data_IF_776628679231
#
_entry.id   IF_776628679231
#
_cell.length_a   1.000
_cell.length_b   1.000
_cell.length_c   1.000
_cell.angle_alpha   90.00
_cell.angle_beta   90.00
_cell.angle_gamma   90.00
#
_symmetry.space_group_name_H-M   'P 1'
#
loop_
_entity.id
_entity.type
_entity.pdbx_description
1 polymer ?
#
# COMPACT_ATOMS: atom_id res chain seq x y z
N UNK A 1 11.06 17.98 10.90
CA UNK A 1 10.61 18.22 12.18
C UNK A 1 9.77 17.20 12.88
N UNK A 2 9.87 17.21 14.82
CA UNK A 2 9.26 15.84 14.94
C UNK A 2 8.30 15.53 16.31
N UNK A 3 7.28 15.70 15.06
CA UNK A 3 5.86 15.59 15.81
C UNK A 3 5.45 14.42 15.74
N UNK A 4 5.34 13.34 14.59
CA UNK A 4 4.95 12.45 14.83
C UNK A 4 4.88 11.18 15.43
N UNK A 5 6.44 11.43 16.20
CA UNK A 5 6.98 10.33 17.41
C UNK A 5 6.84 10.16 18.44
N UNK A 6 5.68 11.88 18.95
CA UNK A 6 5.07 11.93 20.24
C UNK A 6 3.74 11.49 20.70
N UNK A 7 3.14 10.85 19.13
CA UNK A 7 1.66 10.46 19.82
C UNK A 7 1.90 8.41 19.80
N UNK A 8 2.73 7.68 19.36
CA UNK A 8 3.61 6.82 20.06
C UNK A 8 4.24 6.83 21.03
N UNK A 9 3.33 6.52 22.41
CA UNK A 9 3.75 6.62 23.27
C UNK A 9 4.93 6.17 23.79
N UNK A 10 6.27 6.75 23.64
CA UNK A 10 7.10 5.55 24.24
C UNK A 10 7.73 4.77 24.28
N UNK A 11 7.18 3.95 23.10
CA UNK A 11 7.37 2.82 22.80
C UNK A 11 8.42 2.63 21.19
N UNK A 12 9.52 2.15 21.73
CA UNK A 12 10.82 1.94 20.96
C UNK A 12 10.86 0.43 20.65
N UNK A 13 9.09 0.45 19.96
CA UNK A 13 8.28 -0.97 19.17
C UNK A 13 8.78 -1.00 17.94
N UNK A 14 9.96 -2.19 17.65
CA UNK A 14 10.12 -2.35 15.96
C UNK A 14 8.49 -2.82 15.08
N UNK A 15 8.46 -2.38 13.71
CA UNK A 15 7.04 -3.09 13.26
C UNK A 15 6.95 -4.19 13.38
N UNK A 16 5.33 -4.79 13.79
CA UNK A 16 5.42 -6.16 14.00
C UNK A 16 5.09 -6.62 12.64
N UNK A 17 4.91 -7.80 12.69
CA UNK A 17 5.13 -8.99 11.45
C UNK A 17 4.17 -8.79 10.64
N UNK A 18 2.87 -8.00 11.20
CA UNK A 18 1.58 -7.93 10.18
C UNK A 18 1.85 -6.19 9.46
N UNK A 19 2.72 -5.69 10.42
CA UNK A 19 3.00 -3.93 9.69
C UNK A 19 4.13 -3.96 9.08
N UNK A 20 5.37 -5.36 9.08
CA UNK A 20 6.41 -5.06 8.17
C UNK A 20 5.58 -5.62 7.26
N UNK A 21 4.92 -6.73 6.89
CA UNK A 21 4.28 -7.58 5.72
C UNK A 21 3.53 -6.64 5.37
N UNK A 22 2.33 -5.76 5.60
CA UNK A 22 1.80 -4.09 4.91
C UNK A 22 2.84 -3.13 4.36
N UNK A 23 3.55 -2.89 4.65
CA UNK A 23 5.00 -1.95 4.85
C UNK A 23 5.33 -2.79 3.29
N UNK A 24 5.61 -3.76 3.26
CA UNK A 24 6.19 -4.57 1.88
C UNK A 24 5.29 -4.94 0.78
N UNK A 25 3.82 -5.13 1.47
CA UNK A 25 3.35 -4.62 0.07
C UNK A 25 2.88 -3.31 -0.21
N UNK A 26 2.74 -2.20 0.49
CA UNK A 26 2.94 -0.60 -0.09
C UNK A 26 4.61 -0.26 -1.09
N UNK A 27 5.53 -0.89 -0.61
CA UNK A 27 6.71 -0.39 -0.87
C UNK A 27 7.08 -1.33 -2.59
N UNK A 28 6.32 -2.77 -2.85
CA UNK A 28 6.32 -3.35 -3.97
C UNK A 28 5.51 -2.35 -4.90
N UNK A 29 4.28 -2.12 -4.27
CA UNK A 29 3.33 -0.63 -5.38
C UNK A 29 4.05 0.53 -5.53
N UNK A 30 4.52 0.83 -4.36
CA UNK A 30 5.00 2.52 -4.64
C UNK A 30 6.66 1.86 -5.57
N UNK A 31 7.27 0.96 -5.83
CA UNK A 31 8.35 0.98 -6.90
C UNK A 31 7.80 0.51 -7.91
N UNK A 32 6.65 -0.43 -8.45
CA UNK A 32 5.66 0.11 -9.96
C UNK A 32 5.34 1.42 -9.99
N UNK A 33 5.10 1.80 -9.28
CA UNK A 33 3.66 3.07 -9.82
C UNK A 33 5.42 4.32 -10.12
N UNK A 34 6.60 4.09 -8.94
CA UNK A 34 7.65 4.79 -9.24
C UNK A 34 8.46 4.65 -10.63
N UNK A 35 7.79 3.14 -11.18
CA UNK A 35 8.90 3.07 -12.64
C UNK A 35 7.44 3.37 -13.57
N UNK A 36 6.81 3.56 -13.27
CA UNK A 36 5.56 3.86 -14.61
C UNK A 36 5.49 5.58 -14.46
N UNK A 37 5.23 6.27 -13.35
CA UNK A 37 5.26 7.86 -13.33
C UNK A 37 5.98 8.89 -12.91
N UNK A 38 7.48 7.91 -12.76
CA UNK A 38 8.32 8.62 -12.43
C UNK A 38 8.64 8.63 -10.14
N UNK A 39 9.71 9.12 -9.65
CA UNK A 39 9.97 8.64 -7.90
C UNK A 39 8.94 9.81 -7.75
N UNK A 40 9.12 10.88 -7.85
CA UNK A 40 8.02 12.36 -7.43
C UNK A 40 6.63 12.06 -7.56
N UNK A 41 5.82 12.07 -8.25
CA UNK A 41 4.78 12.11 -8.55
C UNK A 41 3.84 10.34 -8.12
N UNK A 42 5.01 9.22 -7.58
CA UNK A 42 4.55 7.94 -6.62
C UNK A 42 4.38 8.22 -5.73
N UNK A 43 6.00 9.19 -4.80
CA UNK A 43 5.54 9.31 -3.93
C UNK A 43 4.68 10.39 -3.30
N UNK A 44 4.07 11.24 -4.02
CA UNK A 44 3.29 12.32 -3.77
C UNK A 44 1.79 11.05 -3.69
N UNK A 45 1.72 10.39 -4.26
CA UNK A 45 0.37 9.59 -4.58
C UNK A 45 0.63 8.93 -3.31
N UNK A 46 1.39 8.49 -2.19
CA UNK A 46 1.18 7.64 -1.27
C UNK A 46 0.85 8.05 -0.27
N UNK A 47 -0.23 8.09 0.32
CA UNK A 47 -0.96 8.52 1.90
C UNK A 47 -1.18 7.45 2.54
N UNK A 48 -1.33 6.27 2.78
CA UNK A 48 -1.41 5.26 3.30
C UNK A 48 -0.42 5.83 5.24
N UNK A 49 0.97 5.92 5.15
CA UNK A 49 1.75 6.48 5.29
C UNK A 49 1.19 7.63 6.89
N UNK A 50 0.75 8.43 6.50
CA UNK A 50 -0.21 9.92 6.56
C UNK A 50 -1.32 9.43 7.15
N UNK A 51 -1.76 8.31 7.33
CA UNK A 51 -2.94 7.96 7.94
C UNK A 51 -4.38 7.98 6.93
N UNK A 52 -4.09 8.24 5.63
CA UNK A 52 -5.31 8.23 4.80
C UNK A 52 -5.80 6.69 5.21
N UNK A 53 -7.43 6.45 4.69
CA UNK A 53 -7.81 5.42 4.91
C UNK A 53 -7.33 4.57 3.35
N UNK A 54 -6.64 5.42 2.21
CA UNK A 54 -5.82 4.23 1.28
C UNK A 54 -4.47 4.62 1.31
N UNK A 55 -3.76 3.61 0.73
CA UNK A 55 -2.65 3.39 0.46
C UNK A 55 -2.42 4.31 -0.52
N UNK A 56 -3.04 4.82 -1.89
CA UNK A 56 -2.33 5.39 -2.78
C UNK A 56 -3.55 6.47 -3.56
N UNK A 57 -3.09 7.51 -3.51
CA UNK A 57 -4.42 8.18 -4.23
C UNK A 57 -3.71 9.44 -5.27
N UNK A 58 -4.48 8.94 -6.53
CA UNK A 58 -4.32 9.65 -7.69
C UNK A 58 -5.17 10.19 -8.35
N UNK A 59 -4.99 11.04 -9.05
CA UNK A 59 -6.06 11.75 -9.82
C UNK A 59 -6.85 10.77 -10.72
N UNK A 60 -8.22 10.76 -10.59
CA UNK A 60 -9.66 9.64 -10.95
C UNK A 60 -8.59 8.46 -10.35
N UNK A 61 -7.69 8.30 -9.89
CA UNK A 61 -7.65 6.51 -9.48
C UNK A 61 -6.86 6.55 -7.96
N UNK A 62 -7.37 5.81 -7.73
CA UNK A 62 -7.45 5.47 -5.87
C UNK A 62 -6.94 3.94 -5.71
N UNK A 63 -5.69 3.59 -4.92
CA UNK A 63 -5.75 2.12 -5.00
C UNK A 63 -5.59 1.69 -3.52
N UNK A 64 -6.15 0.71 -3.30
CA UNK A 64 -5.96 0.01 -1.44
C UNK A 64 -5.23 -1.56 -1.90
N UNK A 65 -3.79 -1.04 -1.02
CA UNK A 65 -2.85 -2.13 -0.98
C UNK A 65 -3.14 -3.15 0.18
N UNK A 66 -3.30 -4.46 -0.24
CA UNK A 66 -3.46 -5.32 1.15
C UNK A 66 -1.97 -6.69 0.83
N UNK A 67 -1.04 -7.10 1.85
CA UNK A 67 -0.28 -8.00 2.01
C UNK A 67 -0.65 -9.21 2.83
N UNK A 68 -0.57 -10.54 2.21
CA UNK A 68 -1.03 -11.40 2.88
C UNK A 68 0.34 -12.63 2.52
N UNK A 69 0.37 -13.48 3.49
CA UNK A 69 0.92 -15.10 3.46
C UNK A 69 -0.08 -15.68 2.17
N UNK A 70 0.69 -16.12 1.41
CA UNK A 70 0.21 -16.49 -0.07
C UNK A 70 -0.18 -18.09 0.23
N UNK A 71 0.23 -18.48 1.31
CA UNK A 71 -0.05 -19.99 2.16
C UNK A 71 -1.83 -19.93 2.93
N UNK A 72 -2.27 -18.58 3.21
CA UNK A 72 -3.13 -18.76 4.07
C UNK A 72 -4.67 -18.80 3.46
N UNK A 73 -5.69 -18.70 4.36
CA UNK A 73 -6.69 -18.81 3.66
C UNK A 73 -7.58 -17.22 2.77
N UNK A 74 -8.06 -17.53 1.46
CA UNK A 74 -7.87 -16.13 0.89
C UNK A 74 -8.75 -15.23 1.04
N UNK A 75 -8.54 -14.91 2.40
CA UNK A 75 -9.10 -13.79 2.86
C UNK A 75 -8.33 -12.23 3.19
N UNK A 76 -8.99 -11.17 2.83
CA UNK A 76 -8.19 -10.13 3.03
C UNK A 76 -8.90 -8.87 4.33
N UNK A 77 -8.14 -8.19 5.01
CA UNK A 77 -8.91 -7.59 5.88
C UNK A 77 -9.29 -6.12 5.38
N UNK A 78 -9.92 -5.62 5.53
CA UNK A 78 -10.60 -4.27 5.67
C UNK A 78 -10.48 -3.87 7.19
N UNK A 79 -9.68 -2.90 6.86
CA UNK A 79 -9.67 -1.94 8.54
C UNK A 79 -10.64 -0.64 8.56
N UNK A 80 -11.05 -0.96 7.45
CA UNK A 80 -12.66 0.54 7.69
C UNK A 80 -13.06 0.24 6.77
N UNK A 81 -14.21 0.80 6.49
CA UNK A 81 -15.37 1.06 5.40
C UNK A 81 -14.59 1.69 4.41
N UNK A 82 -13.97 2.95 5.23
CA UNK A 82 -13.61 3.96 4.24
C UNK A 82 -12.47 3.68 3.20
N UNK A 83 -11.70 2.32 3.45
CA UNK A 83 -10.80 2.13 2.53
C UNK A 83 -11.71 1.61 0.64
N UNK A 84 -13.10 1.27 0.98
CA UNK A 84 -13.04 0.46 -0.27
C UNK A 84 -14.68 1.13 -0.16
N UNK A 85 -14.81 2.65 -0.01
CA UNK A 85 -16.06 3.23 -0.33
C UNK A 85 -15.84 4.02 -1.82
N UNK A 86 -16.87 4.28 -2.32
CA UNK A 86 -16.98 5.39 -3.65
C UNK A 86 -16.25 6.60 -3.62
N UNK A 87 -15.40 6.79 -4.76
CA UNK A 87 -15.48 8.77 -4.80
C UNK A 87 -16.03 8.71 -6.06
N UNK A 88 -16.68 9.94 -5.98
CA UNK A 88 -16.99 10.50 -7.37
C UNK A 88 -15.56 10.91 -8.04
N UNK A 89 -16.27 10.81 -9.31
CA UNK A 89 -15.16 10.90 -10.84
C UNK A 89 -13.78 10.11 -10.32
N UNK A 90 -13.92 9.01 -9.65
CA UNK A 90 -12.44 8.41 -9.02
C UNK A 90 -12.76 6.73 -9.58
N UNK A 91 -11.87 5.99 -9.77
CA UNK A 91 -12.24 4.85 -10.36
C UNK A 91 -11.13 3.71 -9.02
N UNK A 92 -11.53 2.96 -8.24
CA UNK A 92 -10.72 2.27 -7.15
C UNK A 92 -10.90 0.85 -7.27
N UNK A 93 -9.35 0.33 -7.02
CA UNK A 93 -8.79 -0.94 -7.28
C UNK A 93 -8.09 -1.18 -5.82
N UNK A 94 -8.41 -2.53 -5.75
CA UNK A 94 -7.57 -3.38 -4.38
C UNK A 94 -6.77 -3.77 -4.82
N UNK A 95 -5.37 -4.06 -4.65
CA UNK A 95 -4.08 -4.64 -4.77
C UNK A 95 -3.75 -5.28 -3.66
N UNK A 96 -4.04 -6.68 -4.00
CA UNK A 96 -3.56 -8.12 -3.32
C UNK A 96 -2.46 -8.68 -3.35
N UNK A 97 -1.09 -8.76 -2.84
CA UNK A 97 0.56 -8.96 -2.65
C UNK A 97 0.92 -10.47 -2.06
N UNK A 98 0.97 -11.47 -2.45
CA UNK A 98 1.61 -12.43 -1.24
C UNK A 98 2.51 -11.49 -0.99
N UNK A 99 3.29 -11.68 0.31
CA UNK A 99 4.39 -11.54 0.82
C UNK A 99 4.56 -12.62 2.17
N UNK A 100 5.78 -13.10 1.77
CA UNK A 100 5.93 -14.40 2.81
C UNK A 100 7.29 -14.72 3.27
N UNK A 101 7.21 -15.48 4.43
CA UNK A 101 8.49 -15.46 5.32
C UNK A 101 9.38 -16.58 4.29
N UNK A 102 10.43 -16.17 4.36
CA UNK A 102 12.00 -16.77 3.59
C UNK A 102 12.98 -16.94 4.81
N UNK A 103 13.94 -17.95 4.22
CA UNK A 103 15.48 -17.84 4.44
C UNK A 103 16.16 -17.38 3.74
N UNK A 104 17.23 -17.11 4.02
CA UNK A 104 18.76 -16.69 3.36
C UNK A 104 18.73 -17.72 2.69
N UNK A 105 19.55 -17.93 1.14
CA UNK A 105 19.45 -16.46 0.57
C UNK A 105 18.52 -15.97 -0.43
N UNK A 106 17.20 -16.59 -0.01
CA UNK A 106 16.24 -16.55 -1.09
C UNK A 106 15.21 -15.33 -0.52
N UNK A 107 15.37 -14.68 0.38
CA UNK A 107 14.46 -13.77 1.27
C UNK A 107 15.50 -12.65 1.29
N UNK A 108 14.82 -11.57 1.79
CA UNK A 108 15.46 -10.07 1.72
C UNK A 108 14.73 -9.56 3.61
N UNK A 109 15.13 -9.13 4.22
CA UNK A 109 15.11 -8.15 5.47
C UNK A 109 14.16 -7.17 4.82
N UNK A 110 13.22 -6.63 5.96
CA UNK A 110 12.82 -5.54 5.91
C UNK A 110 13.18 -4.22 5.03
N UNK A 111 14.55 -4.12 6.25
CA UNK A 111 15.87 -3.19 5.43
C UNK A 111 16.34 -3.38 4.38
N UNK A 112 16.43 -4.42 3.86
CA UNK A 112 16.89 -4.53 2.61
C UNK A 112 15.87 -4.43 1.49
N UNK A 113 14.50 -4.87 1.72
CA UNK A 113 13.82 -4.09 0.75
C UNK A 113 13.26 -2.77 0.61
N UNK A 114 14.13 -2.09 1.65
CA UNK A 114 13.72 -0.64 1.60
C UNK A 114 14.95 -0.07 1.09
N UNK A 115 16.25 -0.53 1.31
CA UNK A 115 17.09 0.11 0.96
C UNK A 115 17.19 -0.44 -1.01
N UNK A 116 16.80 -1.34 -1.32
CA UNK A 116 16.88 -1.62 -3.13
C UNK A 116 15.57 -0.71 -3.39
N UNK A 117 15.01 0.04 -2.97
CA UNK A 117 13.93 1.16 -3.01
C UNK A 117 15.05 2.49 -3.00
N UNK A 118 15.70 2.72 -1.65
CA UNK A 118 16.71 3.64 -1.45
C UNK A 118 17.33 3.94 -3.18
N UNK A 119 17.99 2.95 -3.50
CA UNK A 119 18.50 3.13 -4.48
C UNK A 119 17.89 3.88 -6.01
N UNK A 120 16.84 3.68 -5.98
CA UNK A 120 16.07 4.42 -7.18
C UNK A 120 15.72 5.48 -6.75
N UNK A 121 15.18 6.20 -5.05
CA UNK A 121 15.26 7.29 -4.78
C UNK A 121 16.26 7.70 -4.72
N UNK A 122 17.18 7.93 -4.55
CA UNK A 122 18.60 8.50 -4.27
C UNK A 122 19.21 8.94 -5.99
N UNK A 123 18.81 8.41 -6.88
CA UNK A 123 18.73 9.46 -8.16
C UNK A 123 17.87 10.03 -9.26
N UNK A 124 17.25 10.35 -8.26
CA UNK A 124 15.52 11.27 -8.01
C UNK A 124 15.76 12.67 -7.96
N UNK A 125 15.29 13.28 -7.84
CA UNK A 125 15.19 14.86 -7.59
C UNK A 125 15.72 14.90 -5.63
N UNK A 126 16.23 15.84 -5.25
CA UNK A 126 16.04 16.18 -3.44
C UNK A 126 14.83 15.79 -2.97
N UNK A 127 14.16 16.56 -3.70
CA UNK A 127 12.61 16.27 -3.17
C UNK A 127 11.85 15.42 -2.58
N UNK A 128 11.87 14.46 -3.71
CA UNK A 128 11.41 13.45 -3.70
C UNK A 128 11.79 12.41 -2.96
N UNK A 129 13.14 12.35 -2.75
CA UNK A 129 14.01 11.51 -1.64
C UNK A 129 13.70 12.05 -0.15
N UNK A 130 13.29 13.45 -0.21
CA UNK A 130 13.19 13.39 1.09
C UNK A 130 11.79 13.37 1.70
N UNK A 131 11.12 13.19 0.93
CA UNK A 131 9.62 13.47 0.55
C UNK A 131 9.16 11.52 1.06
N UNK A 132 10.02 11.14 0.24
CA UNK A 132 10.25 9.18 0.42
C UNK A 132 10.74 8.89 1.77
N UNK A 133 11.71 9.94 2.26
CA UNK A 133 12.76 9.40 3.31
C UNK A 133 11.37 9.60 4.94
N UNK A 134 10.55 10.65 4.68
CA UNK A 134 9.11 11.14 5.76
C UNK A 134 8.59 10.27 5.42
N UNK A 135 7.98 10.02 4.84
CA UNK A 135 6.48 8.43 4.53
C UNK A 135 7.20 7.36 4.74
N UNK A 136 8.62 6.87 4.94
CA UNK A 136 9.04 5.83 5.66
C UNK A 136 8.67 6.19 7.00
N UNK A 137 9.24 6.80 7.88
CA UNK A 137 9.52 7.54 9.02
C UNK A 137 7.78 7.83 9.53
N UNK A 138 7.27 8.18 8.56
CA UNK A 138 5.38 8.15 9.18
C UNK A 138 4.88 6.72 9.17
N UNK A 139 5.52 5.57 8.12
CA UNK A 139 5.22 4.34 8.12
C UNK A 139 5.52 3.69 9.39
N UNK A 140 6.64 4.04 10.35
CA UNK A 140 7.15 3.74 11.80
C UNK A 140 8.49 2.75 11.50
N UNK A 141 8.99 3.23 10.20
CA UNK A 141 10.15 2.43 9.67
C UNK A 141 11.27 3.18 10.25
N UNK A 142 12.49 2.85 10.84
CA UNK A 142 13.58 3.44 10.79
C UNK A 142 14.91 2.89 10.11
N UNK A 143 15.88 3.28 9.46
CA UNK A 143 17.00 2.48 9.31
C UNK A 143 17.70 1.82 10.26
N UNK A 144 17.46 2.48 11.98
CA UNK A 144 18.52 1.71 12.92
C UNK A 144 17.48 0.60 13.52
N UNK A 145 16.39 0.34 13.34
CA UNK A 145 15.44 -0.92 13.50
C UNK A 145 16.17 -2.45 13.20
N UNK A 146 16.67 -3.01 14.20
CA UNK A 146 17.06 -4.06 13.74
C UNK A 146 15.73 -5.68 13.04
N UNK A 147 15.45 -5.31 11.60
CA UNK A 147 14.72 -6.34 11.30
C UNK A 147 15.82 -7.89 10.16
N UNK A 148 16.73 -7.97 11.37
CA UNK A 148 17.40 -9.03 10.26
C UNK A 148 16.87 -10.30 10.97
N UNK A 149 16.12 -10.56 11.80
CA UNK A 149 15.73 -11.95 12.50
C UNK A 149 14.82 -12.41 11.31
N UNK A 150 13.91 -11.89 10.60
CA UNK A 150 13.11 -11.99 9.45
C UNK A 150 13.60 -11.71 7.79
N UNK A 151 13.51 -12.71 7.01
CA UNK A 151 13.47 -12.54 5.64
C UNK A 151 11.91 -12.71 4.93
N UNK A 152 11.67 -12.05 4.27
CA UNK A 152 10.63 -11.57 2.97
C UNK A 152 10.82 -12.09 1.61
N UNK A 153 10.04 -12.40 1.27
CA UNK A 153 9.99 -12.63 -0.46
C UNK A 153 8.50 -12.16 -1.14
N UNK A 154 8.10 -10.93 -1.86
CA UNK A 154 7.38 -10.62 -2.67
C UNK A 154 7.24 -11.31 -3.28
N UNK A 155 5.72 -11.89 -3.28
CA UNK A 155 5.35 -12.65 -4.92
C UNK A 155 4.40 -12.31 -5.34
N UNK A 156 3.91 -12.80 -6.30
CA UNK A 156 2.51 -12.48 -7.38
C UNK A 156 1.58 -11.67 -6.64
N UNK A 157 0.88 -10.45 -7.23
CA UNK A 157 -0.09 -9.54 -7.21
C UNK A 157 -1.77 -9.58 -7.55
N UNK A 158 -2.30 -9.58 -7.13
CA UNK A 158 -4.04 -9.92 -7.85
C UNK A 158 -4.47 -8.72 -7.89
N UNK A 159 -5.25 -8.16 -8.87
CA UNK A 159 -6.18 -7.27 -8.83
C UNK A 159 -7.12 -6.76 -9.34
N UNK A 160 -7.67 -5.83 -9.02
CA UNK A 160 -9.32 -5.86 -8.76
C UNK A 160 -9.88 -4.58 -8.50
N UNK A 161 -10.91 -4.24 -9.85
CA UNK A 161 -11.72 -3.50 -9.62
C UNK A 161 -12.85 -3.25 -8.84
N UNK A 162 -12.74 -1.94 -8.02
CA UNK A 162 -13.81 -2.04 -7.08
C UNK A 162 -14.72 -1.26 -7.21
N UNK A 163 -15.88 -2.32 -8.35
CA UNK A 163 -16.86 -1.75 -8.67
C UNK A 163 -18.23 -2.43 -8.90
N UNK A 164 -19.55 -1.46 -8.65
CA UNK A 164 -20.66 -1.92 -8.56
C UNK A 164 -20.97 -2.80 -7.57
N UNK A 165 -21.08 -4.43 -7.79
CA UNK A 165 -21.59 -5.32 -7.14
C UNK A 165 -20.28 -5.97 -6.45
N UNK A 166 -19.08 -5.47 -6.28
CA UNK A 166 -17.58 -5.65 -5.62
C UNK A 166 -18.07 -5.95 -3.84
N UNK A 167 -17.61 -7.62 -3.45
CA UNK A 167 -17.81 -7.73 -1.92
C UNK A 167 -17.33 -6.68 -1.35
N UNK A 168 -17.91 -5.96 -0.90
CA UNK A 168 -17.63 -4.39 0.43
C UNK A 168 -18.52 -4.53 0.82
N UNK A 169 -18.75 -3.48 2.44
CA UNK A 169 -19.92 -3.01 2.56
C UNK A 169 -19.45 -1.35 2.36
N UNK A 170 -20.73 -1.30 1.31
CA UNK A 170 -21.33 0.34 0.92
C UNK A 170 -21.58 1.19 2.13
N UNK A 171 -21.78 2.48 1.97
CA UNK A 171 -22.69 3.38 2.30
C UNK A 171 -24.11 3.74 2.05
N UNK A 172 -24.78 4.10 2.78
CA UNK A 172 -24.93 4.96 4.33
C UNK A 172 -24.64 3.73 5.37
N UNK A 173 -24.03 3.09 6.24
CA UNK A 173 -24.49 2.81 7.08
C UNK A 173 -25.26 2.89 8.34
N UNK A 174 -26.16 2.40 8.70
CA UNK A 174 -27.20 2.47 9.99
C UNK A 174 -26.97 3.78 10.75
N UNK A 175 -27.31 4.94 11.13
CA UNK A 175 -27.45 5.90 12.49
C UNK A 175 -26.82 5.18 12.98
N UNK A 176 -25.62 5.44 13.97
CA UNK A 176 -24.82 4.48 15.31
C UNK A 176 -23.79 3.51 15.18
N UNK A 177 -23.87 3.03 14.09
CA UNK A 177 -22.80 1.94 13.39
C UNK A 177 -21.47 2.95 12.98
N UNK A 178 -20.37 2.22 13.97
CA UNK A 178 -19.22 2.81 13.37
C UNK A 178 -17.94 1.93 13.59
N UNK A 179 -16.86 1.99 13.30
CA UNK A 179 -15.30 1.33 13.56
C UNK A 179 -15.52 0.08 12.47
N UNK A 180 -16.77 -0.06 11.44
CA UNK A 180 -16.37 -1.51 11.06
C UNK A 180 -15.17 -1.76 10.28
N UNK A 181 -15.32 -2.66 10.53
CA UNK A 181 -13.88 -3.91 9.95
C UNK A 181 -14.56 -5.13 9.66
N UNK A 182 -14.05 -5.47 8.47
CA UNK A 182 -14.49 -6.84 7.60
C UNK A 182 -13.57 -7.70 6.79
N UNK A 183 -13.89 -8.97 6.70
CA UNK A 183 -12.90 -9.79 5.73
C UNK A 183 -13.70 -9.69 4.13
N UNK A 184 -12.77 -10.40 3.22
CA UNK A 184 -13.34 -10.20 1.73
C UNK A 184 -12.70 -11.19 1.52
N UNK A 185 -13.70 -12.05 1.08
CA UNK A 185 -12.70 -13.64 0.73
C UNK A 185 -12.63 -13.60 -1.31
N UNK A 186 -11.20 -13.97 -0.95
CA UNK A 186 -10.67 -13.63 -2.51
C UNK A 186 -10.94 -13.79 -3.43
N UNK A 187 -11.95 -15.38 -3.28
CA UNK A 187 -12.77 -15.96 -4.66
C UNK A 187 -14.01 -15.25 -4.70
N UNK A 188 -14.49 -14.39 -3.90
CA UNK A 188 -15.89 -13.84 -4.32
C UNK A 188 -15.27 -12.61 -5.31
N UNK A 189 -13.77 -12.00 -5.18
CA UNK A 189 -13.49 -11.02 -5.95
C UNK A 189 -13.60 -11.35 -7.40
N UNK A 190 -13.17 -12.92 -7.60
CA UNK A 190 -12.09 -13.21 -8.94
C UNK A 190 -13.58 -12.72 -9.97
N UNK A 191 -14.59 -12.31 -10.16
CA UNK A 191 -15.31 -11.70 -10.95
C UNK A 191 -14.97 -10.44 -11.60
N UNK A 192 -14.09 -9.83 -10.47
CA UNK A 192 -13.82 -7.74 -10.41
C UNK A 192 -12.17 -7.73 -10.82
N UNK A 193 -11.20 -9.34 -11.24
CA UNK A 193 -10.38 -9.32 -11.28
C UNK A 193 -10.36 -8.41 -12.85
N UNK A 194 -8.71 -7.70 -12.72
CA UNK A 194 -8.70 -7.08 -14.12
C UNK A 194 -7.28 -7.36 -14.50
N UNK A 195 -6.56 -7.24 -15.58
CA UNK A 195 -5.42 -7.70 -16.02
C UNK A 195 -4.90 -6.41 -15.43
N UNK A 196 -3.32 -6.42 -15.23
CA UNK A 196 -2.37 -5.32 -14.64
C UNK A 196 -2.26 -3.94 -15.39
N UNK A 197 -2.36 -4.54 -16.76
CA UNK A 197 -2.35 -3.58 -17.43
C UNK A 197 -3.14 -2.43 -17.53
N UNK A 198 -4.47 -2.75 -17.19
CA UNK A 198 -5.66 -1.85 -16.83
C UNK A 198 -5.83 -0.65 -15.58
N UNK A 199 -4.64 -1.01 -14.76
CA UNK A 199 -4.64 -0.08 -13.92
C UNK A 199 -3.43 0.44 -14.26
N UNK A 200 -2.45 0.25 -14.96
CA UNK A 200 -1.29 0.76 -15.24
C UNK A 200 -1.90 2.14 -16.31
N UNK A 201 -2.84 1.45 -16.87
CA UNK A 201 -3.44 2.91 -17.66
C UNK A 201 -4.19 3.35 -17.78
N UNK A 202 -5.21 2.81 -16.47
CA UNK A 202 -6.19 4.23 -15.11
C UNK A 202 -4.63 5.20 -14.54
N UNK A 203 -3.63 5.23 -14.44
CA UNK A 203 -2.63 5.82 -13.71
C UNK A 203 -2.28 6.75 -14.56
N UNK A 204 -1.61 6.67 -15.90
CA UNK A 204 -1.18 6.88 -16.80
C UNK A 204 -2.82 7.97 -17.31
N UNK A 205 -3.43 7.54 -17.65
CA UNK A 205 -4.94 8.76 -18.11
C UNK A 205 -4.81 10.06 -17.15
N UNK A 206 -4.63 9.77 -15.83
CA UNK A 206 -4.82 10.31 -14.51
C UNK A 206 -3.92 11.87 -14.42
N UNK A 207 -2.54 11.33 -14.92
CA UNK A 207 -1.75 12.12 -15.35
C UNK A 207 -1.57 12.89 -16.28
N UNK A 208 -2.41 12.64 -17.61
CA UNK A 208 -2.53 13.52 -18.75
C UNK A 208 -3.15 14.18 -18.56
N UNK A 209 -4.03 14.61 -17.33
CA UNK A 209 -4.68 15.82 -17.00
C UNK A 209 -3.38 16.88 -16.19
N UNK A 210 -2.64 16.93 -15.96
CA UNK A 210 -1.75 17.14 -15.19
C UNK A 210 -1.01 17.84 -16.11
N UNK A 211 -0.74 17.51 -17.55
CA UNK A 211 0.48 18.35 -18.80
C UNK A 211 -0.50 18.82 -19.33
N UNK A 212 -1.80 18.94 -19.81
CA UNK A 212 -2.74 19.80 -20.26
C UNK A 212 -3.36 21.10 -19.59
#
# INVERSE_FOLDING_TARGET
MRWHHLLRGGRNDLLSIEEQRGLLGELQFLRRLAELVGPWAAVEAWKGPSGSSRDFELDGCLVEVKARRGAAKPFVQISSKDQLSDVDGCRLFLVVSAVDAAIRPDGKTLTDHVRDLETFYATAEPEAYRLWEQALADAGFDFEDDYSERCWTLGKTSEFEVSGNFPRVAAPLKPGVSGVRYSIALDACAPFRIEPETLDAQIKEGLGGWMS
#
